data_IF_371617133159
#
_entry.id   IF_371617133159
#
_cell.length_a   1.000
_cell.length_b   1.000
_cell.length_c   1.000
_cell.angle_alpha   90.00
_cell.angle_beta   90.00
_cell.angle_gamma   90.00
#
_symmetry.space_group_name_H-M   'P 1'
#
loop_
_entity.id
_entity.type
_entity.pdbx_description
1 polymer ?
#
# COMPACT_ATOMS: atom_id res chain seq x y z
N UNK A 1 -22.23 -26.74 47.35
CA UNK A 1 -21.92 -26.86 45.74
C UNK A 1 -22.67 -27.73 44.23
N UNK A 2 -22.72 -26.45 43.54
CA UNK A 2 -23.81 -26.98 42.61
C UNK A 2 -23.06 -26.01 41.12
N UNK A 3 -22.45 -26.53 40.14
CA UNK A 3 -22.23 -26.97 39.26
C UNK A 3 -23.05 -25.90 38.27
N UNK A 4 -22.63 -24.40 37.67
CA UNK A 4 -23.64 -23.89 36.82
C UNK A 4 -22.40 -23.90 35.74
N UNK A 5 -22.78 -25.10 34.67
CA UNK A 5 -21.79 -24.74 33.47
C UNK A 5 -22.31 -23.31 32.25
N UNK A 6 -21.38 -22.81 32.29
CA UNK A 6 -21.90 -21.40 31.19
C UNK A 6 -22.28 -22.12 29.81
N UNK A 7 -23.14 -21.91 29.33
CA UNK A 7 -23.41 -22.29 27.86
C UNK A 7 -22.74 -21.66 27.08
N UNK A 8 -22.25 -22.83 26.20
CA UNK A 8 -21.26 -22.54 24.87
C UNK A 8 -22.06 -21.99 24.46
N UNK A 9 -21.80 -20.25 23.90
CA UNK A 9 -22.09 -19.71 22.27
C UNK A 9 -21.65 -20.45 21.10
N UNK A 10 -22.42 -21.29 20.71
CA UNK A 10 -21.94 -21.83 19.58
C UNK A 10 -21.36 -20.93 18.34
N UNK A 11 -19.76 -21.00 18.07
CA UNK A 11 -19.61 -20.28 17.03
C UNK A 11 -19.68 -21.02 16.14
N UNK A 12 -20.51 -20.10 15.37
CA UNK A 12 -21.40 -20.08 13.58
C UNK A 12 -20.78 -20.33 12.21
N UNK A 13 -20.42 -21.35 11.88
CA UNK A 13 -19.96 -21.56 10.82
C UNK A 13 -18.40 -21.15 9.62
N UNK A 14 -17.98 -21.84 9.54
CA UNK A 14 -17.16 -22.04 8.89
C UNK A 14 -17.46 -21.88 7.40
N UNK A 15 -17.41 -21.11 6.07
CA UNK A 15 -17.82 -21.34 4.92
C UNK A 15 -18.43 -19.96 4.36
N UNK A 16 -18.12 -18.88 4.18
CA UNK A 16 -18.77 -17.79 3.55
C UNK A 16 -17.73 -16.80 3.19
N UNK A 17 -17.21 -15.82 2.29
CA UNK A 17 -16.77 -14.98 1.62
C UNK A 17 -16.15 -14.26 2.70
N UNK A 18 -15.01 -14.02 3.04
CA UNK A 18 -14.26 -13.14 3.61
C UNK A 18 -14.35 -11.46 3.29
N UNK A 19 -15.18 -11.57 2.29
CA UNK A 19 -15.51 -10.38 1.88
C UNK A 19 -16.07 -8.93 3.00
N UNK A 20 -17.11 -9.81 3.32
CA UNK A 20 -17.93 -9.09 4.46
C UNK A 20 -19.03 -8.63 3.62
N UNK A 21 -20.04 -7.78 4.00
CA UNK A 21 -21.70 -7.37 2.99
C UNK A 21 -21.63 -5.78 2.89
N UNK A 22 -20.80 -5.03 1.71
CA UNK A 22 -20.71 -3.28 2.09
C UNK A 22 -21.98 -3.01 2.08
N UNK A 23 -21.76 -1.98 3.36
CA UNK A 23 -23.01 -1.51 3.73
C UNK A 23 -23.51 -2.01 5.14
N UNK A 24 -22.99 -3.00 5.40
CA UNK A 24 -23.65 -3.76 6.35
C UNK A 24 -22.58 -3.39 7.53
N UNK A 25 -23.11 -2.53 9.11
CA UNK A 25 -22.27 -2.81 10.04
C UNK A 25 -23.31 -3.18 11.18
N UNK A 26 -22.57 -3.52 12.25
CA UNK A 26 -22.81 -4.02 13.37
C UNK A 26 -21.71 -2.61 14.85
N UNK A 27 -22.49 -3.00 16.04
CA UNK A 27 -21.70 -2.64 16.94
C UNK A 27 -21.60 -3.50 18.06
N UNK A 28 -20.29 -3.32 18.73
CA UNK A 28 -19.95 -3.81 19.62
C UNK A 28 -20.73 -3.84 20.85
N UNK A 29 -19.98 -5.48 22.08
CA UNK A 29 -20.41 -5.41 23.07
C UNK A 29 -21.00 -3.51 23.66
N UNK A 30 -21.94 -3.29 24.46
CA UNK A 30 -21.62 -2.43 24.96
C UNK A 30 -20.60 -2.28 26.47
N UNK A 31 -20.20 -1.59 26.90
CA UNK A 31 -19.16 -1.55 28.27
C UNK A 31 -20.02 -1.41 29.45
N UNK A 32 -19.49 -1.94 30.32
CA UNK A 32 -19.93 -1.76 31.49
C UNK A 32 -20.88 -0.86 32.51
N UNK A 33 -20.17 0.53 31.82
CA UNK A 33 -20.46 1.59 32.26
C UNK A 33 -20.29 2.59 30.98
N UNK A 34 -20.90 3.15 31.02
CA UNK A 34 -21.02 4.21 29.36
C UNK A 34 -19.96 5.38 29.97
N UNK A 35 -19.52 5.84 29.73
CA UNK A 35 -18.17 7.81 29.81
C UNK A 35 -18.82 8.33 29.28
N UNK A 36 -19.77 9.57 29.46
CA UNK A 36 -20.05 10.44 28.34
C UNK A 36 -19.33 11.18 27.53
N UNK A 37 -17.62 10.97 28.17
CA UNK A 37 -16.36 11.87 27.72
C UNK A 37 -16.09 11.60 26.07
N UNK A 38 -16.01 9.49 26.42
CA UNK A 38 -15.59 8.88 25.19
C UNK A 38 -16.44 8.89 24.04
N UNK A 39 -15.94 9.28 22.99
CA UNK A 39 -16.88 9.28 21.45
C UNK A 39 -16.85 7.68 21.09
N UNK A 40 -18.36 7.08 20.43
CA UNK A 40 -18.00 5.84 20.03
C UNK A 40 -17.16 5.82 19.32
N UNK A 41 -16.23 4.79 18.90
CA UNK A 41 -15.55 4.37 18.03
C UNK A 41 -15.97 3.34 16.71
N UNK A 42 -15.94 4.17 15.48
CA UNK A 42 -15.73 3.33 14.52
C UNK A 42 -14.85 3.12 13.79
N UNK A 43 -14.77 1.70 13.59
CA UNK A 43 -13.54 1.02 13.05
C UNK A 43 -13.88 0.28 11.27
N UNK A 44 -12.61 1.13 10.62
CA UNK A 44 -13.36 0.68 9.31
C UNK A 44 -11.92 0.12 8.43
N UNK A 45 -12.40 -1.03 7.97
CA UNK A 45 -11.04 -1.76 7.12
C UNK A 45 -10.55 -1.07 5.67
N UNK A 46 -9.50 -1.50 5.63
CA UNK A 46 -8.57 -1.56 4.44
C UNK A 46 -8.92 -2.23 3.03
N UNK A 47 -8.35 -2.49 2.39
CA UNK A 47 -7.94 -3.22 0.96
C UNK A 47 -8.32 -4.40 1.07
N UNK A 48 -8.78 -5.22 0.36
CA UNK A 48 -9.02 -7.03 0.51
C UNK A 48 -9.67 -7.35 2.20
N UNK A 49 -9.90 -6.64 2.84
CA UNK A 49 -10.29 -7.05 3.98
C UNK A 49 -11.52 -6.60 4.08
N UNK A 50 -12.38 -7.26 5.35
CA UNK A 50 -13.49 -6.84 5.57
C UNK A 50 -13.76 -6.17 7.48
N UNK A 51 -15.02 -6.03 8.05
CA UNK A 51 -15.02 -5.29 9.21
C UNK A 51 -14.26 -6.87 10.01
N UNK A 52 -14.02 -7.89 10.17
CA UNK A 52 -13.38 -8.93 10.73
C UNK A 52 -12.23 -8.77 10.78
N UNK A 53 -11.50 -8.13 10.15
CA UNK A 53 -9.96 -7.94 10.83
C UNK A 53 -9.51 -6.93 12.19
N UNK A 54 -10.60 -6.52 12.73
CA UNK A 54 -10.67 -5.84 13.99
C UNK A 54 -11.04 -6.78 15.15
N UNK A 55 -11.06 -8.32 15.02
CA UNK A 55 -11.52 -9.00 15.91
C UNK A 55 -11.03 -10.33 15.76
N UNK A 56 -10.57 -11.01 14.40
CA UNK A 56 -9.89 -12.08 13.83
C UNK A 56 -8.60 -11.68 13.43
N UNK A 57 -7.60 -12.39 14.50
CA UNK A 57 -6.05 -12.51 14.81
C UNK A 57 -5.52 -10.89 15.12
N UNK A 58 -6.74 -9.85 15.48
CA UNK A 58 -6.52 -8.58 16.49
C UNK A 58 -7.13 -8.35 17.32
N UNK A 59 -6.51 -7.57 18.45
CA UNK A 59 -7.11 -7.71 19.64
C UNK A 59 -7.19 -6.21 19.96
N UNK A 60 -7.74 -5.17 18.87
CA UNK A 60 -8.20 -4.01 18.70
C UNK A 60 -9.28 -3.77 19.26
N UNK A 61 -10.29 -4.61 18.94
CA UNK A 61 -11.74 -5.21 19.37
C UNK A 61 -11.92 -4.94 21.23
N UNK A 62 -11.26 -6.08 21.24
CA UNK A 62 -11.33 -6.09 22.65
C UNK A 62 -10.71 -5.06 23.35
N UNK A 63 -9.36 -4.49 23.25
CA UNK A 63 -8.68 -2.95 23.71
C UNK A 63 -9.73 -1.89 23.96
N UNK A 64 -10.70 -2.17 23.11
CA UNK A 64 -11.48 -0.61 22.96
C UNK A 64 -12.54 -0.91 24.31
N UNK A 65 -12.77 -2.06 23.91
CA UNK A 65 -13.67 -2.46 24.89
C UNK A 65 -13.91 -2.43 26.41
N UNK A 66 -12.21 -3.16 26.41
CA UNK A 66 -12.11 -3.30 27.89
C UNK A 66 -11.07 -2.11 28.76
N UNK A 67 -11.27 -0.88 27.55
CA UNK A 67 -11.14 1.08 27.56
C UNK A 67 -12.74 1.33 28.00
N UNK A 68 -13.66 0.58 27.89
CA UNK A 68 -14.52 1.26 28.07
C UNK A 68 -15.14 2.14 27.14
N UNK A 69 -15.22 1.49 25.95
CA UNK A 69 -15.52 2.42 24.48
C UNK A 69 -16.76 1.38 23.83
N UNK A 70 -17.57 2.34 23.64
CA UNK A 70 -18.95 1.52 22.13
C UNK A 70 -18.17 1.79 21.37
N UNK A 71 -18.48 0.61 20.49
CA UNK A 71 -17.59 0.12 18.91
C UNK A 71 -18.42 -0.43 17.93
N UNK A 72 -18.52 0.73 16.86
CA UNK A 72 -19.28 -0.26 15.30
C UNK A 72 -18.07 -0.24 15.04
N UNK A 73 -18.22 -1.21 13.41
CA UNK A 73 -17.44 -2.10 12.84
C UNK A 73 -18.23 -1.93 11.45
N UNK A 74 -17.97 -0.89 10.25
CA UNK A 74 -18.52 -1.49 9.22
C UNK A 74 -17.89 -1.79 8.01
N UNK A 75 -18.67 -3.04 6.83
CA UNK A 75 -18.21 -3.81 5.67
C UNK A 75 -18.10 -2.53 4.73
N UNK A 76 -17.26 -2.29 4.07
CA UNK A 76 -17.20 -1.44 2.68
C UNK A 76 -16.94 -2.56 1.62
N UNK A 77 -16.61 -2.15 0.47
CA UNK A 77 -15.97 -2.50 -0.58
C UNK A 77 -14.50 -3.09 -0.58
N UNK A 78 -14.04 -4.59 -0.75
CA UNK A 78 -12.63 -4.65 -0.64
C UNK A 78 -11.90 -4.53 -1.66
N UNK A 79 -12.94 -3.52 -3.13
CA UNK A 79 -11.96 -3.94 -4.14
C UNK A 79 -12.22 -2.69 -5.09
N UNK A 80 -13.44 -1.60 -4.40
CA UNK A 80 -14.02 -0.52 -4.90
C UNK A 80 -12.88 0.59 -4.53
N UNK A 81 -12.89 1.56 -5.60
CA UNK A 81 -12.05 2.89 -4.96
C UNK A 81 -12.95 3.90 -3.97
N UNK A 82 -12.44 4.95 -3.43
CA UNK A 82 -12.56 5.37 -2.52
C UNK A 82 -13.77 6.33 -2.40
N UNK A 83 -14.21 6.74 -4.06
CA UNK A 83 -15.59 7.17 -3.96
C UNK A 83 -16.81 6.76 -3.86
N UNK A 84 -16.71 5.25 -4.31
CA UNK A 84 -17.88 4.33 -4.32
C UNK A 84 -18.10 3.79 -2.66
N UNK A 85 -16.63 3.41 -1.70
CA UNK A 85 -16.35 3.49 -0.69
C UNK A 85 -16.90 4.79 0.11
N UNK A 86 -16.64 6.38 0.39
CA UNK A 86 -16.64 6.74 0.95
C UNK A 86 -18.23 7.28 0.91
N UNK A 87 -19.03 7.27 -0.44
CA UNK A 87 -20.85 7.12 -0.74
C UNK A 87 -21.53 6.58 0.30
N UNK A 88 -20.88 5.28 0.56
CA UNK A 88 -21.24 4.23 1.43
C UNK A 88 -21.28 4.50 2.93
N UNK A 89 -19.99 4.78 2.78
CA UNK A 89 -19.75 5.36 4.40
C UNK A 89 -20.52 6.50 5.28
N UNK A 90 -20.54 7.31 4.40
CA UNK A 90 -21.04 8.89 4.32
C UNK A 90 -22.94 8.42 5.04
N UNK A 91 -23.47 7.88 4.30
CA UNK A 91 -24.75 7.69 4.67
C UNK A 91 -24.46 6.67 6.39
N UNK A 92 -23.62 5.93 6.34
CA UNK A 92 -23.33 5.00 7.44
C UNK A 92 -23.50 5.55 8.84
N UNK A 93 -22.29 6.34 8.46
CA UNK A 93 -21.67 7.41 9.63
C UNK A 93 -22.77 7.73 10.31
N UNK A 94 -23.78 8.60 9.08
CA UNK A 94 -25.01 9.22 9.60
C UNK A 94 -26.11 8.04 10.65
N UNK A 95 -26.18 7.37 10.29
CA UNK A 95 -27.23 6.46 10.93
C UNK A 95 -26.27 5.59 12.02
N UNK A 96 -24.93 5.51 12.56
CA UNK A 96 -24.09 5.34 13.78
C UNK A 96 -24.21 6.07 14.23
N UNK A 97 -24.58 7.46 13.79
CA UNK A 97 -24.44 8.58 14.94
C UNK A 97 -25.89 9.12 15.49
N UNK A 98 -26.82 8.55 14.79
CA UNK A 98 -28.29 8.58 15.52
C UNK A 98 -28.42 7.04 16.44
N UNK A 99 -27.75 6.31 15.97
CA UNK A 99 -27.85 4.79 17.03
C UNK A 99 -26.91 5.54 18.32
N UNK A 100 -25.72 5.88 18.12
CA UNK A 100 -25.08 6.06 19.60
C UNK A 100 -26.00 7.73 20.34
N UNK A 101 -27.21 7.98 19.58
CA UNK A 101 -27.67 9.22 20.70
C UNK A 101 -27.48 10.54 20.12
N UNK A 102 -26.51 10.37 18.91
CA UNK A 102 -26.40 11.59 18.42
C UNK A 102 -25.02 12.23 19.23
N UNK A 103 -24.14 11.17 19.86
CA UNK A 103 -22.63 11.55 20.13
C UNK A 103 -21.90 12.02 18.63
N UNK A 104 -21.02 12.50 18.87
CA UNK A 104 -20.03 12.65 17.39
C UNK A 104 -19.24 11.97 17.82
N UNK A 105 -18.92 10.53 16.50
CA UNK A 105 -18.20 9.72 16.56
C UNK A 105 -16.68 10.32 16.50
N UNK A 106 -15.77 9.27 16.83
CA UNK A 106 -14.38 9.02 15.97
C UNK A 106 -14.01 7.74 15.16
N UNK A 107 -13.86 8.27 13.84
CA UNK A 107 -13.21 6.96 12.92
C UNK A 107 -12.16 6.92 12.66
N UNK A 108 -11.61 5.22 13.25
CA UNK A 108 -10.48 4.62 12.88
C UNK A 108 -10.55 4.04 11.61
N UNK A 109 -9.81 4.71 10.41
CA UNK A 109 -9.31 3.72 9.53
C UNK A 109 -8.03 2.91 9.07
N UNK A 110 -7.84 2.52 8.96
CA UNK A 110 -6.47 0.82 8.08
C UNK A 110 -6.43 1.21 6.93
N UNK A 111 -5.06 1.16 6.75
CA UNK A 111 -4.81 1.36 5.21
C UNK A 111 -5.89 2.26 4.23
N UNK A 112 -6.06 1.23 3.44
CA UNK A 112 -7.04 2.45 2.04
C UNK A 112 -8.57 2.72 2.97
N UNK A 113 -9.08 2.17 4.48
CA UNK A 113 -10.38 3.10 5.00
C UNK A 113 -9.89 4.04 5.56
N UNK A 114 -9.00 4.44 5.72
CA UNK A 114 -9.03 5.87 6.13
C UNK A 114 -8.93 7.29 4.75
N UNK A 115 -8.35 6.81 3.51
CA UNK A 115 -8.67 7.66 2.64
C UNK A 115 -10.49 7.26 1.90
N UNK A 116 -11.01 6.32 2.46
CA UNK A 116 -12.69 6.04 2.20
C UNK A 116 -13.35 6.76 3.40
N UNK A 117 -12.47 7.09 4.66
CA UNK A 117 -13.36 8.26 5.54
C UNK A 117 -13.11 9.78 4.93
N UNK A 118 -11.64 9.92 4.48
CA UNK A 118 -11.95 11.32 3.86
C UNK A 118 -12.62 11.92 3.32
N UNK A 119 -13.15 10.79 2.00
CA UNK A 119 -13.69 10.90 0.67
C UNK A 119 -14.99 10.74 1.50
N UNK A 120 -15.46 10.57 2.44
CA UNK A 120 -17.02 10.56 2.92
C UNK A 120 -17.15 11.83 3.74
N UNK A 121 -16.25 12.45 4.22
CA UNK A 121 -15.79 13.60 5.33
C UNK A 121 -16.13 14.53 4.74
N UNK A 122 -15.07 14.84 3.42
CA UNK A 122 -15.01 15.91 2.99
C UNK A 122 -16.11 16.46 1.43
N UNK A 123 -16.41 14.76 0.87
CA UNK A 123 -16.59 14.96 -0.31
C UNK A 123 -18.53 14.57 -0.49
N UNK A 124 -19.03 13.83 0.68
CA UNK A 124 -20.14 13.01 0.51
C UNK A 124 -21.08 13.93 2.44
N UNK A 125 -20.52 14.60 2.51
CA UNK A 125 -20.64 15.71 3.84
C UNK A 125 -21.09 15.22 5.17
N UNK A 126 -20.25 13.73 5.21
CA UNK A 126 -20.28 12.80 6.65
C UNK A 126 -19.82 13.62 8.09
N UNK A 127 -19.00 15.19 7.44
CA UNK A 127 -18.63 15.54 8.24
C UNK A 127 -19.16 16.31 10.00
N UNK A 128 -20.14 16.54 9.78
CA UNK A 128 -21.41 16.80 11.06
C UNK A 128 -20.92 15.90 11.80
N UNK A 129 -20.89 14.69 11.93
CA UNK A 129 -21.14 13.39 12.38
C UNK A 129 -19.72 13.14 13.20
N UNK A 130 -18.35 13.29 12.54
CA UNK A 130 -17.60 13.02 13.65
C UNK A 130 -17.00 13.92 13.68
N UNK A 131 -16.12 13.78 14.74
CA UNK A 131 -15.25 14.73 16.16
C UNK A 131 -13.59 14.52 15.10
N UNK A 132 -13.20 13.29 15.40
CA UNK A 132 -11.69 13.23 14.73
C UNK A 132 -12.20 11.57 14.33
N UNK A 133 -10.82 11.95 13.28
CA UNK A 133 -10.12 10.83 12.28
C UNK A 133 -8.74 10.11 13.10
N UNK A 134 -8.87 9.44 13.06
CA UNK A 134 -7.40 8.43 13.55
C UNK A 134 -6.97 7.46 12.22
N UNK A 135 -5.83 7.90 11.39
CA UNK A 135 -5.80 6.93 10.27
C UNK A 135 -3.98 5.87 10.51
N UNK A 136 -4.25 4.65 10.57
CA UNK A 136 -3.25 3.86 10.60
C UNK A 136 -2.72 3.22 9.29
N UNK A 137 -1.81 3.73 9.31
CA UNK A 137 -0.94 3.77 7.66
C UNK A 137 -1.66 3.54 6.14
N UNK A 138 -2.49 4.67 6.42
CA UNK A 138 -3.47 4.98 5.51
C UNK A 138 -2.53 6.00 3.76
N UNK A 139 -2.70 5.42 3.06
CA UNK A 139 -2.07 5.45 1.77
C UNK A 139 -2.18 7.00 1.12
N UNK A 140 -2.63 8.05 1.96
CA UNK A 140 -2.97 9.35 1.58
C UNK A 140 -2.53 9.56 -0.03
N UNK A 141 -1.23 9.41 -0.33
CA UNK A 141 -0.23 9.97 -1.30
C UNK A 141 -0.18 8.61 -2.35
N UNK A 142 -1.48 7.48 -1.59
CA UNK A 142 -1.13 6.28 -2.47
C UNK A 142 0.11 5.34 -2.55
N UNK A 143 0.34 4.33 -2.83
CA UNK A 143 1.51 3.48 -2.67
C UNK A 143 2.23 3.33 -3.95
N UNK A 144 3.37 3.09 -3.97
CA UNK A 144 4.25 2.44 -4.58
C UNK A 144 4.28 0.85 -5.27
N UNK A 145 3.10 0.22 -4.17
CA UNK A 145 3.27 -1.07 -4.72
C UNK A 145 2.12 -0.85 -5.59
N UNK A 146 1.23 -0.37 -5.57
CA UNK A 146 -0.23 -0.13 -6.52
C UNK A 146 0.51 0.52 -7.71
N UNK A 147 1.16 1.14 -8.03
CA UNK A 147 1.98 1.70 -9.13
C UNK A 147 2.87 0.27 -9.76
N UNK A 148 3.53 -0.51 -9.15
CA UNK A 148 4.12 -1.57 -9.69
C UNK A 148 3.36 -2.67 -10.04
N UNK A 149 1.88 -3.04 -8.98
CA UNK A 149 0.64 -3.98 -9.47
C UNK A 149 0.44 -3.56 -11.05
N UNK A 150 0.27 -2.11 -11.22
CA UNK A 150 -0.11 -1.59 -12.66
C UNK A 150 1.02 -1.55 -13.60
N UNK A 151 2.27 -1.68 -13.48
CA UNK A 151 3.58 -1.26 -13.99
C UNK A 151 3.35 -2.83 -15.82
N UNK A 152 4.65 -2.16 -16.15
CA UNK A 152 4.03 -2.79 -17.48
C UNK A 152 5.03 -4.40 -17.05
N UNK A 153 5.43 -4.05 -15.88
CA UNK A 153 6.41 -5.31 -15.61
C UNK A 153 5.36 -6.25 -14.28
N UNK A 154 4.46 -6.07 -14.20
CA UNK A 154 3.60 -6.96 -13.29
C UNK A 154 1.92 -6.92 -13.30
N UNK A 155 1.82 -6.40 -14.45
CA UNK A 155 -0.24 -5.92 -14.94
C UNK A 155 -0.77 -7.89 -14.77
N UNK A 156 -0.08 -8.36 -15.42
CA UNK A 156 -0.31 -9.74 -15.51
C UNK A 156 -0.43 -10.73 -14.49
N UNK A 157 0.17 -10.19 -13.76
CA UNK A 157 0.20 -11.44 -12.58
C UNK A 157 -0.75 -10.69 -11.96
N UNK A 158 -0.77 -9.20 -11.02
CA UNK A 158 -1.71 -8.84 -10.72
C UNK A 158 -3.38 -9.38 -10.92
N UNK A 159 -3.18 -8.57 -12.43
CA UNK A 159 -4.82 -9.11 -13.03
C UNK A 159 -4.81 -10.28 -12.84
N UNK A 160 -3.84 -11.55 -12.92
CA UNK A 160 -4.39 -13.17 -12.90
C UNK A 160 -4.67 -13.27 -11.25
N UNK A 161 -4.51 -12.90 -10.47
CA UNK A 161 -4.62 -12.93 -8.91
C UNK A 161 -6.18 -11.94 -8.58
N UNK A 162 -6.73 -11.19 -9.39
CA UNK A 162 -7.85 -10.33 -8.95
C UNK A 162 -7.55 -9.15 -8.13
N UNK A 163 -6.05 -8.94 -8.22
CA UNK A 163 -5.72 -7.42 -7.94
C UNK A 163 -5.65 -6.33 -8.85
N UNK A 164 -5.93 -6.03 -10.15
CA UNK A 164 -5.79 -5.30 -10.65
C UNK A 164 -7.85 -4.90 -10.75
N UNK A 165 -8.33 -4.15 -9.65
CA UNK A 165 -9.14 -3.96 -9.40
C UNK A 165 -9.69 -2.26 -8.92
N UNK A 166 -10.61 -1.69 -8.92
CA UNK A 166 -10.70 -0.04 -8.99
C UNK A 166 -10.24 -0.06 -7.55
N UNK A 167 -9.99 -0.60 -6.98
CA UNK A 167 -9.00 -0.34 -5.31
C UNK A 167 -7.58 0.51 -5.48
N UNK A 168 -7.17 -1.08 -6.14
CA UNK A 168 -5.86 -0.82 -6.63
C UNK A 168 -4.93 0.10 -7.72
N UNK A 169 -6.71 0.39 -8.40
CA UNK A 169 -5.85 1.46 -9.27
C UNK A 169 -6.21 2.72 -8.80
N UNK A 170 -6.99 2.54 -7.91
CA UNK A 170 -7.19 3.95 -6.78
C UNK A 170 -6.27 4.48 -6.09
N UNK A 171 -5.17 3.72 -5.51
CA UNK A 171 -3.88 4.10 -4.77
C UNK A 171 -2.74 3.94 -5.20
N UNK A 172 -2.79 3.91 -7.13
CA UNK A 172 -1.66 4.66 -7.21
C UNK A 172 -1.27 5.90 -7.26
N UNK A 173 0.39 6.17 -7.06
CA UNK A 173 0.26 7.67 -6.45
C UNK A 173 0.10 8.59 -7.15
N UNK A 174 0.17 8.86 -8.24
CA UNK A 174 -0.29 9.11 -9.30
C UNK A 174 -2.06 9.82 -9.36
N UNK A 175 -2.86 9.00 -9.16
CA UNK A 175 -4.58 9.15 -8.69
C UNK A 175 -4.61 9.66 -7.62
N UNK A 176 -3.85 9.36 -6.55
CA UNK A 176 -3.43 10.15 -4.97
C UNK A 176 -3.14 11.17 -4.95
N UNK A 177 -1.93 11.76 -5.38
CA UNK A 177 -2.26 13.31 -6.37
C UNK A 177 -3.23 13.80 -6.80
N UNK A 178 -3.74 13.56 -7.39
CA UNK A 178 -4.70 13.84 -8.21
C UNK A 178 -5.73 14.45 -6.84
N UNK A 179 -6.27 13.21 -6.16
CA UNK A 179 -7.71 13.17 -4.95
C UNK A 179 -6.96 14.04 -4.05
N UNK A 180 -5.41 14.27 -4.19
CA UNK A 180 -4.98 15.22 -2.47
C UNK A 180 -5.51 16.86 -3.63
N UNK A 181 -5.17 17.20 -5.03
CA UNK A 181 -5.54 18.15 -5.60
C UNK A 181 -7.19 18.72 -5.42
N UNK A 182 -7.80 17.62 -5.34
CA UNK A 182 -9.12 17.91 -4.97
C UNK A 182 -9.88 17.64 -3.77
N UNK A 183 -8.99 17.19 -2.51
CA UNK A 183 -9.38 16.89 -1.39
C UNK A 183 -8.52 18.35 -0.63
N UNK A 184 -7.48 18.47 -0.94
CA UNK A 184 -7.11 19.45 0.28
C UNK A 184 -7.44 21.05 -0.16
N UNK A 185 -7.97 21.54 -0.77
CA UNK A 185 -8.57 22.81 -0.98
C UNK A 185 -10.26 22.67 -0.74
N UNK A 186 -10.88 21.54 -0.54
CA UNK A 186 -12.41 21.51 -0.63
C UNK A 186 -12.49 22.26 0.68
N UNK A 187 -13.85 23.31 1.23
CA UNK A 187 -14.17 23.73 2.33
C UNK A 187 -14.76 22.75 3.22
N UNK A 188 -14.70 21.66 2.97
CA UNK A 188 -14.93 20.50 4.66
C UNK A 188 -13.25 19.98 4.87
N UNK A 189 -12.40 19.85 3.91
CA UNK A 189 -11.18 19.34 4.59
C UNK A 189 -10.62 19.77 5.78
N UNK A 190 -10.87 21.31 6.16
CA UNK A 190 -10.58 21.50 7.53
C UNK A 190 -11.89 20.99 8.96
N UNK A 191 -13.23 20.40 8.33
CA UNK A 191 -14.19 20.48 9.24
C UNK A 191 -13.77 19.70 10.10
N UNK A 192 -12.78 18.80 10.26
CA UNK A 192 -12.46 17.47 10.98
C UNK A 192 -11.30 17.28 11.45
N UNK A 193 -10.91 16.94 12.73
CA UNK A 193 -8.99 16.74 12.72
C UNK A 193 -8.77 15.69 12.61
N UNK A 194 -7.59 15.35 12.01
CA UNK A 194 -7.14 14.12 11.86
C UNK A 194 -5.88 13.72 12.23
N UNK A 195 -5.57 12.81 12.76
CA UNK A 195 -4.52 12.47 13.12
C UNK A 195 -4.18 11.17 12.68
N UNK A 196 -2.67 11.04 12.37
CA UNK A 196 -2.27 10.10 11.84
C UNK A 196 -1.03 9.26 12.21
N UNK A 197 -1.03 8.06 11.70
CA UNK A 197 0.20 6.76 12.40
C UNK A 197 0.77 5.88 11.14
N UNK A 198 2.06 5.86 11.21
CA UNK A 198 2.77 5.46 9.97
C UNK A 198 3.59 4.12 10.93
N UNK A 199 3.59 2.97 9.84
CA UNK A 199 4.71 2.28 10.27
C UNK A 199 5.92 2.27 9.40
N UNK A 200 6.47 1.80 10.14
CA UNK A 200 8.23 1.59 9.62
C UNK A 200 8.90 0.34 9.54
N UNK A 201 8.31 -0.53 10.16
CA UNK A 201 8.68 -1.84 9.83
C UNK A 201 8.42 -3.11 8.72
N UNK A 202 9.12 -3.81 8.03
CA UNK A 202 8.53 -4.83 7.06
C UNK A 202 8.19 -5.87 7.43
N UNK A 203 8.27 -6.34 9.08
CA UNK A 203 8.13 -8.30 9.49
C UNK A 203 9.38 -8.71 9.10
N UNK A 204 9.32 -10.00 9.24
CA UNK A 204 10.16 -11.14 9.41
C UNK A 204 11.02 -11.58 7.84
N UNK A 205 12.02 -11.75 7.34
CA UNK A 205 12.29 -12.06 6.14
C UNK A 205 11.09 -13.33 5.58
N UNK A 206 10.82 -13.19 4.44
CA UNK A 206 10.38 -14.68 3.21
C UNK A 206 8.87 -14.05 4.21
N UNK A 207 8.44 -13.16 4.65
CA UNK A 207 7.06 -12.60 5.04
C UNK A 207 6.51 -11.31 3.45
N UNK A 208 5.47 -11.46 3.51
CA UNK A 208 4.68 -10.61 2.65
C UNK A 208 5.29 -9.27 2.66
N UNK A 209 4.87 -8.41 3.80
CA UNK A 209 5.25 -7.29 4.36
C UNK A 209 6.82 -7.21 4.01
N UNK A 210 7.67 -8.50 4.30
CA UNK A 210 8.97 -7.74 4.05
C UNK A 210 9.69 -7.40 2.75
N UNK A 211 9.18 -8.53 1.56
CA UNK A 211 9.29 -8.26 0.06
C UNK A 211 8.57 -7.42 -0.23
N UNK A 212 7.02 -6.64 0.20
CA UNK A 212 6.94 -5.32 -0.21
C UNK A 212 7.71 -4.41 0.34
N UNK A 213 8.03 -4.49 1.55
CA UNK A 213 8.93 -3.23 2.10
C UNK A 213 10.63 -3.10 1.92
N UNK A 214 10.70 -4.74 1.39
CA UNK A 214 12.07 -4.34 0.79
C UNK A 214 12.01 -3.81 -0.35
N UNK A 215 11.05 -4.26 -1.64
CA UNK A 215 10.94 -2.78 -2.75
C UNK A 215 10.30 -1.54 -2.65
N UNK A 216 9.99 -1.23 -1.54
CA UNK A 216 9.39 -0.01 -0.74
C UNK A 216 10.37 0.96 0.01
N UNK A 217 11.99 -0.10 0.45
CA UNK A 217 12.61 0.90 0.72
C UNK A 217 13.44 1.74 -0.27
N UNK A 218 13.10 1.44 -1.43
CA UNK A 218 13.60 2.81 -2.29
C UNK A 218 13.33 4.22 -2.28
N UNK A 219 11.74 4.12 -1.69
CA UNK A 219 10.90 5.42 -2.02
C UNK A 219 10.74 5.70 -0.57
N UNK A 220 11.89 5.31 0.51
CA UNK A 220 11.98 5.93 2.25
C UNK A 220 11.24 4.30 3.09
N UNK A 221 11.42 4.94 4.01
CA UNK A 221 10.86 4.31 5.70
C UNK A 221 9.65 4.00 5.39
N UNK A 222 9.00 2.52 5.42
CA UNK A 222 8.06 2.21 5.17
C UNK A 222 7.94 0.95 5.89
N UNK A 223 6.46 0.57 5.95
CA UNK A 223 5.78 -0.50 6.99
C UNK A 223 5.51 -2.18 6.29
N UNK A 224 5.81 -2.21 4.63
CA UNK A 224 5.97 -3.30 3.87
C UNK A 224 4.72 -3.15 2.60
N UNK A 225 3.89 -2.23 3.03
CA UNK A 225 2.63 -1.52 2.40
C UNK A 225 2.44 -0.22 1.60
N UNK A 226 2.97 0.46 2.53
CA UNK A 226 3.07 1.58 2.69
C UNK A 226 4.22 2.74 3.12
N UNK A 227 4.71 3.47 2.69
CA UNK A 227 5.88 4.71 3.00
C UNK A 227 5.15 5.55 3.89
N UNK A 228 6.00 5.64 4.99
CA UNK A 228 5.42 6.28 6.39
C UNK A 228 5.24 7.66 5.70
N UNK A 229 6.04 7.90 4.38
CA UNK A 229 5.80 10.07 4.13
C UNK A 229 4.41 9.62 3.32
N UNK A 230 3.85 8.78 2.47
CA UNK A 230 2.50 8.40 1.69
C UNK A 230 1.73 8.34 2.90
N UNK A 231 1.77 8.03 4.53
CA UNK A 231 0.61 7.53 5.03
C UNK A 231 0.02 9.55 6.18
N UNK A 232 0.98 10.05 5.60
CA UNK A 232 0.94 11.09 6.24
C UNK A 232 -0.07 11.91 5.46
N UNK A 233 -0.93 12.88 6.14
CA UNK A 233 -2.37 13.71 5.45
C UNK A 233 -2.13 15.27 5.89
N UNK A 234 -1.59 15.84 4.90
CA UNK A 234 -1.38 17.21 4.39
C UNK A 234 -2.82 18.00 5.85
N UNK A 235 -2.08 18.23 6.77
CA UNK A 235 -2.28 19.35 7.53
C UNK A 235 -3.24 18.66 9.01
N UNK A 236 -2.75 17.17 9.10
CA UNK A 236 -3.14 15.96 10.08
C UNK A 236 -2.16 16.28 11.09
N UNK A 237 -2.42 15.95 12.22
CA UNK A 237 -1.39 16.18 13.49
C UNK A 237 -0.52 14.97 13.12
N UNK A 238 0.93 14.40 12.60
CA UNK A 238 1.63 13.06 13.31
C UNK A 238 1.36 12.31 14.28
N UNK A 239 0.67 11.83 14.63
CA UNK A 239 0.47 11.20 16.39
C UNK A 239 2.34 10.31 16.54
N UNK A 240 2.32 9.32 15.24
CA UNK A 240 3.36 8.53 15.89
C UNK A 240 3.95 8.01 14.31
N UNK A 241 5.25 7.88 13.89
CA UNK A 241 5.77 7.06 13.16
C UNK A 241 6.57 5.75 14.05
N UNK A 242 5.90 5.10 14.30
CA UNK A 242 6.27 3.70 14.68
C UNK A 242 7.04 2.61 14.15
N UNK A 243 7.86 1.54 14.46
CA UNK A 243 8.36 0.55 14.50
C UNK A 243 6.85 -1.02 14.13
N UNK A 244 6.20 -0.61 13.52
CA UNK A 244 5.61 -1.07 12.79
C UNK A 244 5.13 -1.83 11.78
N UNK A 245 4.99 -3.06 11.37
CA UNK A 245 4.58 -3.41 9.98
C UNK A 245 3.34 -3.16 9.72
N UNK A 246 2.48 -3.15 8.59
CA UNK A 246 1.49 -2.78 7.99
C UNK A 246 0.17 -3.57 8.80
N UNK A 247 0.58 -5.16 9.38
CA UNK A 247 -0.48 -5.58 10.18
C UNK A 247 -0.39 -5.50 11.41
N UNK A 248 0.75 -5.37 12.46
CA UNK A 248 0.77 -4.93 13.77
C UNK A 248 0.20 -3.19 14.44
N UNK A 249 0.30 -2.58 12.82
CA UNK A 249 -0.45 -1.49 13.44
C UNK A 249 -1.69 -0.90 13.29
N UNK A 250 -2.50 -2.27 13.29
CA UNK A 250 -4.07 -2.21 13.29
C UNK A 250 -4.07 -3.06 14.84
N UNK A 251 -3.37 -3.69 15.40
CA UNK A 251 -3.37 -4.44 16.41
C UNK A 251 -3.73 -3.33 17.63
N UNK A 252 -4.63 -3.29 18.67
CA UNK A 252 -5.00 -2.75 19.78
C UNK A 252 -3.83 -2.68 20.87
N UNK A 253 -2.99 -3.59 21.28
CA UNK A 253 -1.96 -4.03 22.26
C UNK A 253 -1.10 -2.96 21.79
N UNK A 254 -0.41 -2.42 20.09
CA UNK A 254 0.39 -1.93 19.65
C UNK A 254 -0.16 -0.39 19.85
N UNK A 255 -1.54 0.11 19.19
CA UNK A 255 -1.15 1.44 18.65
C UNK A 255 -2.51 2.13 19.48
N UNK A 256 -3.02 1.03 20.03
CA UNK A 256 -4.58 1.86 20.63
C UNK A 256 -3.76 2.90 21.98
N UNK A 257 -2.88 2.64 22.93
CA UNK A 257 -2.36 2.95 23.93
C UNK A 257 -1.90 4.43 23.44
N UNK A 258 -1.68 4.65 21.75
CA UNK A 258 -0.81 5.83 21.52
C UNK A 258 -1.59 7.11 20.87
N UNK A 259 -2.85 5.96 20.12
CA UNK A 259 -4.17 7.24 19.97
C UNK A 259 -5.13 7.60 20.52
N UNK A 260 -5.20 6.59 21.45
CA UNK A 260 -6.35 6.67 23.04
C UNK A 260 -6.46 8.65 23.19
N UNK A 261 -5.29 9.36 23.67
CA UNK A 261 -5.95 10.51 23.93
C UNK A 261 -6.56 11.43 22.80
N UNK A 262 -6.58 10.74 21.87
CA UNK A 262 -7.61 11.51 20.70
C UNK A 262 -8.65 11.02 20.45
N UNK A 263 -9.34 10.48 20.95
CA UNK A 263 -10.80 9.44 21.23
C UNK A 263 -11.70 10.07 22.12
N UNK A 264 -11.94 11.35 23.05
CA UNK A 264 -12.31 11.95 23.27
C UNK A 264 -12.87 13.54 22.57
N UNK A 265 -14.09 13.92 23.19
CA UNK A 265 -14.69 15.17 22.63
C UNK A 265 -13.75 16.73 23.09
N UNK A 266 -13.75 16.47 24.45
CA UNK A 266 -12.15 17.62 24.74
C UNK A 266 -11.10 16.83 24.71
N UNK A 267 -10.01 17.72 24.18
CA UNK A 267 -8.94 16.90 23.75
C UNK A 267 -7.65 17.95 24.47
N UNK A 268 -6.60 17.66 24.87
CA UNK A 268 -5.31 18.79 25.37
C UNK A 268 -5.53 19.74 24.27
N UNK A 269 -5.12 21.08 24.36
CA UNK A 269 -4.53 21.77 23.25
C UNK A 269 -3.71 20.96 22.13
N UNK A 270 -4.01 20.87 20.64
CA UNK A 270 -3.23 20.61 20.05
C UNK A 270 -2.28 21.34 20.08
N UNK A 271 -1.04 20.45 20.24
CA UNK A 271 0.44 20.89 20.15
C UNK A 271 0.36 21.57 18.71
N UNK A 272 -0.05 22.31 17.84
CA UNK A 272 0.48 22.67 16.23
C UNK A 272 2.05 22.26 16.17
N UNK A 273 2.16 20.62 16.10
CA UNK A 273 2.96 20.50 15.48
C UNK A 273 3.32 21.71 14.18
N UNK A 274 4.39 22.32 14.57
CA UNK A 274 4.80 23.59 13.56
C UNK A 274 4.92 22.61 12.20
N UNK A 275 3.83 23.31 10.81
CA UNK A 275 3.97 22.31 9.50
C UNK A 275 5.29 21.81 9.53
N UNK A 276 5.54 20.49 9.57
CA UNK A 276 6.79 20.12 9.51
C UNK A 276 6.52 19.92 7.70
N UNK A 277 7.45 21.10 7.31
CA UNK A 277 7.40 21.43 5.83
C UNK A 277 7.69 19.99 5.67
N UNK A 278 6.61 20.43 4.30
CA UNK A 278 6.51 18.90 3.89
C UNK A 278 7.69 18.34 3.32
N UNK A 279 8.43 17.30 3.95
CA UNK A 279 9.89 17.23 3.40
C UNK A 279 9.61 16.54 2.47
N UNK A 280 9.69 17.33 0.76
CA UNK A 280 9.57 16.80 -0.70
C UNK A 280 9.80 15.02 -0.60
N UNK A 281 8.56 14.34 -1.17
CA UNK A 281 9.18 12.54 -1.22
C UNK A 281 10.55 13.02 -1.62
N UNK A 282 11.42 12.34 -0.74
CA UNK A 282 12.83 12.36 -0.91
C UNK A 282 13.32 11.27 -2.89
N UNK A 283 13.56 12.27 -3.49
CA UNK A 283 13.91 11.00 -4.85
C UNK A 283 14.25 9.41 -4.54
N UNK A 284 13.66 8.40 -5.47
CA UNK A 284 13.73 7.29 -4.97
C UNK A 284 15.15 6.94 -5.19
N UNK A 285 15.73 6.18 -4.18
CA UNK A 285 16.91 5.47 -4.60
C UNK A 285 16.88 4.62 -5.55
N UNK A 286 17.66 4.70 -6.39
CA UNK A 286 16.99 3.71 -8.08
C UNK A 286 17.97 2.38 -7.47
N UNK A 287 17.59 1.35 -6.99
CA UNK A 287 18.11 0.44 -6.53
C UNK A 287 17.70 -1.13 -7.06
N UNK A 288 16.90 -1.00 -7.62
CA UNK A 288 15.92 -2.38 -8.27
C UNK A 288 15.64 -2.47 -9.08
N UNK A 289 16.21 -3.98 -9.53
CA UNK A 289 15.80 -4.22 -10.99
C UNK A 289 14.44 -5.10 -11.19
N UNK A 290 13.44 -4.56 -11.85
CA UNK A 290 11.78 -5.50 -11.98
C UNK A 290 11.55 -5.85 -13.31
N UNK A 291 11.44 -6.94 -13.23
CA UNK A 291 11.26 -7.65 -14.86
C UNK A 291 9.81 -8.60 -14.49
N UNK A 292 9.23 -9.25 -15.46
CA UNK A 292 8.31 -10.23 -15.03
C UNK A 292 7.58 -10.63 -16.78
N UNK A 293 7.01 -11.73 -16.53
CA UNK A 293 6.50 -12.09 -17.96
C UNK A 293 5.21 -13.51 -17.95
N UNK A 294 5.21 -13.89 -18.39
CA UNK A 294 4.60 -15.49 -18.79
C UNK A 294 5.24 -16.03 -19.81
N UNK A 295 6.29 -17.12 -18.83
CA UNK A 295 6.92 -18.30 -19.65
C UNK A 295 5.80 -19.78 -20.49
N UNK A 296 5.56 -19.98 -21.36
CA UNK A 296 4.95 -20.94 -21.98
C UNK A 296 5.46 -22.16 -21.14
N UNK A 297 6.86 -22.05 -21.26
CA UNK A 297 7.47 -23.50 -21.36
C UNK A 297 8.04 -23.91 -20.15
N UNK A 298 9.36 -23.07 -19.91
CA UNK A 298 10.20 -23.10 -19.07
C UNK A 298 10.46 -21.63 -18.85
N UNK A 299 11.04 -21.06 -17.62
CA UNK A 299 11.33 -19.64 -16.86
C UNK A 299 12.84 -19.45 -17.57
N UNK A 300 13.54 -18.79 -18.09
CA UNK A 300 15.12 -18.44 -18.61
C UNK A 300 15.14 -17.08 -18.33
N UNK A 301 15.34 -16.61 -17.47
CA UNK A 301 15.50 -14.84 -16.89
C UNK A 301 16.53 -13.90 -16.65
N UNK A 302 17.16 -13.12 -17.02
CA UNK A 302 18.51 -12.71 -16.94
C UNK A 302 18.97 -10.79 -16.75
N UNK A 303 19.74 -11.28 -15.30
CA UNK A 303 19.77 -10.00 -14.93
C UNK A 303 21.31 -9.53 -14.77
N UNK A 304 21.43 -8.15 -14.82
CA UNK A 304 23.35 -8.11 -14.50
C UNK A 304 23.50 -7.12 -13.16
N UNK A 305 24.42 -7.85 -12.56
CA UNK A 305 25.22 -7.44 -11.49
C UNK A 305 25.94 -6.65 -12.02
N UNK A 306 26.40 -5.27 -11.19
CA UNK A 306 27.52 -4.64 -11.51
C UNK A 306 28.57 -5.32 -10.47
N UNK A 307 29.73 -4.47 -10.62
CA UNK A 307 31.16 -4.41 -9.72
C UNK A 307 30.84 -3.39 -8.19
N UNK A 308 30.97 -4.07 -7.44
CA UNK A 308 31.10 -3.92 -5.84
C UNK A 308 29.60 -3.55 -5.22
N UNK A 309 29.39 -4.24 -5.50
CA UNK A 309 27.53 -4.99 -5.10
C UNK A 309 27.68 -6.14 -3.92
N UNK A 310 27.40 -5.05 -2.62
CA UNK A 310 27.84 -5.59 -1.00
C UNK A 310 26.61 -7.08 -1.02
N UNK A 311 25.41 -6.60 -1.63
CA UNK A 311 24.45 -8.04 -1.49
C UNK A 311 23.62 -7.12 -2.73
N UNK A 312 22.70 -8.64 -2.83
CA UNK A 312 21.64 -8.51 -3.52
C UNK A 312 20.45 -9.64 -3.20
N UNK A 313 19.57 -9.12 -2.93
CA UNK A 313 18.60 -9.98 -2.19
C UNK A 313 17.20 -10.21 -3.55
N UNK A 314 16.93 -11.30 -4.50
CA UNK A 314 15.88 -11.86 -5.86
C UNK A 314 14.69 -12.30 -4.87
N UNK A 315 13.56 -11.71 -5.13
CA UNK A 315 12.40 -11.93 -4.66
C UNK A 315 12.05 -12.20 -5.92
N UNK A 316 11.03 -13.39 -6.00
CA UNK A 316 10.66 -14.26 -7.50
C UNK A 316 8.95 -14.54 -7.04
N UNK A 317 7.96 -13.71 -7.29
CA UNK A 317 6.73 -13.65 -7.32
C UNK A 317 5.99 -14.37 -8.78
N UNK A 318 5.21 -15.68 -8.35
CA UNK A 318 4.34 -16.48 -9.44
C UNK A 318 3.41 -16.62 -8.74
N UNK A 319 2.00 -17.50 -9.79
CA UNK A 319 0.97 -17.73 -9.43
C UNK A 319 0.71 -19.42 -8.99
N UNK A 320 2.26 -19.60 -9.12
CA UNK A 320 2.59 -21.40 -9.00
C UNK A 320 3.69 -21.23 -7.76
N UNK A 321 3.75 -22.38 -6.99
CA UNK A 321 4.78 -22.48 -6.31
C UNK A 321 5.32 -23.55 -7.12
N UNK A 322 7.12 -22.65 -7.32
CA UNK A 322 8.10 -23.14 -8.05
C UNK A 322 9.14 -23.75 -7.32
N UNK A 323 8.95 -24.86 -7.17
CA UNK A 323 9.88 -25.53 -6.07
C UNK A 323 11.76 -26.02 -6.46
N UNK A 324 11.42 -25.81 -8.05
CA UNK A 324 12.93 -26.29 -8.51
C UNK A 324 13.11 -24.95 -9.25
N UNK A 325 12.70 -23.31 -8.95
CA UNK A 325 13.31 -22.34 -8.98
C UNK A 325 14.97 -22.33 -8.47
N UNK A 326 15.41 -21.82 -9.57
CA UNK A 326 17.06 -21.80 -9.19
C UNK A 326 17.51 -20.02 -9.85
N UNK A 327 18.68 -20.21 -8.75
CA UNK A 327 19.21 -18.83 -9.23
C UNK A 327 20.78 -19.05 -9.41
N UNK A 328 21.66 -19.15 -10.58
CA UNK A 328 22.50 -19.26 -11.10
C UNK A 328 23.39 -17.95 -11.72
N UNK A 329 24.56 -17.89 -10.65
CA UNK A 329 25.92 -17.27 -10.68
C UNK A 329 26.57 -17.39 -12.03
N UNK A 330 27.62 -16.26 -12.63
CA UNK A 330 28.22 -16.10 -13.71
C UNK A 330 29.24 -17.00 -13.75
N UNK A 331 29.68 -17.38 -12.73
CA UNK A 331 30.92 -18.65 -12.43
C UNK A 331 30.14 -20.32 -12.76
N UNK A 332 28.26 -20.26 -12.91
CA UNK A 332 27.67 -21.54 -13.18
C UNK A 332 27.69 -21.82 -11.71
N UNK A 333 27.66 -21.59 -10.50
CA UNK A 333 27.49 -21.91 -9.00
C UNK A 333 25.59 -21.50 -8.66
N UNK A 334 24.83 -22.86 -8.66
CA UNK A 334 23.79 -22.75 -8.38
C UNK A 334 23.08 -22.32 -6.78
N UNK A 335 22.33 -21.73 -6.81
CA UNK A 335 21.67 -21.03 -5.63
C UNK A 335 20.14 -22.00 -5.64
N UNK A 336 19.67 -22.45 -4.47
CA UNK A 336 17.90 -22.73 -4.10
C UNK A 336 17.55 -21.92 -3.20
N UNK A 337 15.62 -21.80 -3.43
CA UNK A 337 14.88 -21.01 -2.45
C UNK A 337 15.01 -21.57 -1.30
N UNK A 338 14.81 -21.20 -0.12
CA UNK A 338 14.37 -21.71 1.24
C UNK A 338 12.72 -22.05 0.97
N UNK A 339 12.34 -22.00 1.94
CA UNK A 339 10.82 -22.36 2.03
C UNK A 339 9.97 -21.11 0.88
N UNK A 340 9.03 -21.46 0.38
CA UNK A 340 8.68 -20.47 -0.22
C UNK A 340 7.43 -20.40 1.09
N UNK A 341 6.58 -19.04 0.57
CA UNK A 341 4.91 -18.60 1.07
C UNK A 341 4.37 -18.35 0.38
N UNK A 342 2.94 -18.39 0.59
CA UNK A 342 1.82 -17.62 -0.31
C UNK A 342 1.36 -16.17 0.22
N UNK A 343 1.54 -15.22 -0.62
CA UNK A 343 0.40 -13.96 -0.14
C UNK A 343 -0.66 -14.38 0.05
N UNK A 344 -1.41 -13.57 1.07
CA UNK A 344 -2.54 -14.19 1.64
C UNK A 344 -3.55 -12.48 2.19
N UNK A 345 -2.32 -11.23 1.72
CA UNK A 345 -3.30 -9.95 2.62
C UNK A 345 -3.32 -8.72 1.22
N UNK A 346 -1.66 -8.68 0.64
CA UNK A 346 -1.87 -7.62 0.01
C UNK A 346 -1.91 -7.68 -1.45
N UNK A 347 -1.48 -6.43 -2.18
CA UNK A 347 -1.83 -5.99 -3.36
C UNK A 347 -1.06 -7.23 -4.31
N UNK A 348 -0.51 -8.55 -3.92
CA UNK A 348 -0.34 -9.87 -4.86
C UNK A 348 -0.86 -10.98 -4.03
N UNK A 349 -2.26 -10.82 -3.38
CA UNK A 349 -2.86 -11.99 -3.09
C UNK A 349 -3.17 -13.08 -3.86
N UNK A 350 -2.44 -14.49 -3.10
CA UNK A 350 -2.29 -15.87 -3.94
C UNK A 350 -1.49 -15.99 -4.67
N UNK A 351 0.12 -14.99 -5.02
CA UNK A 351 1.37 -15.26 -5.35
C UNK A 351 1.84 -16.13 -4.15
N UNK A 352 2.71 -16.82 -4.94
CA UNK A 352 3.82 -17.94 -4.13
C UNK A 352 5.06 -17.05 -4.56
N UNK A 353 5.48 -16.72 -3.59
CA UNK A 353 6.98 -15.90 -3.56
C UNK A 353 8.11 -17.00 -2.75
N UNK A 354 9.13 -16.78 -3.42
CA UNK A 354 10.46 -16.92 -2.83
C UNK A 354 11.44 -16.51 -3.45
N UNK A 355 12.63 -16.43 -2.29
CA UNK A 355 13.33 -15.52 -2.38
C UNK A 355 15.33 -16.00 -1.96
N UNK A 356 15.76 -15.45 -2.33
CA UNK A 356 17.30 -15.47 -2.41
C UNK A 356 18.60 -14.52 -1.87
N UNK A 357 18.93 -14.69 -1.20
CA UNK A 357 20.09 -13.35 -0.84
C UNK A 357 21.13 -14.09 -0.83
N UNK A 358 22.12 -13.03 -1.35
CA UNK A 358 23.86 -13.52 -1.87
C UNK A 358 24.51 -12.07 -1.05
N UNK A 359 24.98 -12.09 -0.49
CA UNK A 359 26.47 -11.21 0.04
C UNK A 359 27.42 -11.74 -1.26
N UNK A 360 28.38 -10.08 -1.10
CA UNK A 360 29.43 -10.15 -1.91
C UNK A 360 29.19 -10.79 -3.40
N UNK A 361 27.77 -10.73 -4.33
CA UNK A 361 28.04 -11.23 -5.86
C UNK A 361 28.65 -11.04 -6.64
N UNK A 362 29.16 -11.94 -7.41
CA UNK A 362 30.01 -11.93 -8.66
C UNK A 362 29.43 -10.95 -9.45
N UNK A 363 30.05 -9.95 -10.01
CA UNK A 363 29.69 -9.14 -11.09
C UNK A 363 29.14 -10.02 -12.53
N UNK A 364 28.14 -9.51 -13.20
CA UNK A 364 28.22 -10.38 -14.44
C UNK A 364 26.67 -10.73 -14.65
N UNK A 365 26.37 -11.87 -15.70
CA UNK A 365 25.09 -12.05 -15.74
C UNK A 365 24.66 -13.32 -15.34
N UNK A 366 23.35 -12.64 -14.51
CA UNK A 366 22.89 -14.41 -13.67
C UNK A 366 21.44 -14.54 -13.95
N UNK A 367 21.64 -15.87 -13.46
CA UNK A 367 20.39 -16.46 -14.38
C UNK A 367 19.21 -17.18 -13.14
N UNK A 368 17.98 -16.63 -13.36
CA UNK A 368 16.93 -17.45 -13.10
C UNK A 368 16.36 -18.60 -14.06
N UNK A 369 16.46 -19.68 -13.42
CA UNK A 369 15.62 -20.77 -13.96
C UNK A 369 14.62 -21.52 -13.52
N UNK A 370 13.94 -21.92 -14.09
CA UNK A 370 12.89 -23.15 -13.65
C UNK A 370 12.12 -23.91 -14.35
N UNK A 371 11.77 -24.96 -14.80
CA UNK A 371 11.39 -26.18 -15.37
C UNK A 371 9.88 -26.10 -15.71
N UNK A 372 9.16 -24.75 -15.81
CA UNK A 372 7.99 -24.85 -15.49
C UNK A 372 7.20 -23.75 -16.38
N UNK A 373 5.87 -23.51 -16.26
CA UNK A 373 5.29 -22.75 -16.76
C UNK A 373 4.61 -21.66 -15.83
N UNK A 374 4.65 -20.53 -15.55
CA UNK A 374 4.45 -19.48 -14.76
C UNK A 374 4.21 -17.94 -15.58
N UNK A 375 3.25 -17.40 -14.79
CA UNK A 375 3.28 -15.74 -14.92
C UNK A 375 4.06 -15.44 -13.58
N UNK A 376 4.90 -14.90 -13.69
CA UNK A 376 5.92 -13.87 -12.71
C UNK A 376 6.07 -12.34 -12.85
N UNK A 377 6.62 -12.17 -11.71
CA UNK A 377 7.46 -10.92 -11.04
C UNK A 377 8.62 -11.33 -10.83
N UNK A 378 9.94 -10.61 -10.71
CA UNK A 378 10.71 -10.67 -9.84
C UNK A 378 11.43 -9.59 -9.53
N UNK A 379 12.38 -9.07 -8.57
CA UNK A 379 12.61 -7.95 -8.01
C UNK A 379 14.01 -8.32 -7.79
N UNK A 380 15.12 -7.79 -7.84
CA UNK A 380 16.20 -7.56 -7.49
C UNK A 380 16.67 -6.32 -7.17
N UNK A 381 16.64 -6.51 -5.70
CA UNK A 381 17.28 -5.13 -4.90
C UNK A 381 18.34 -6.10 -4.90
N UNK A 382 19.76 -4.52 -5.20
CA UNK A 382 20.67 -4.19 -5.21
C UNK A 382 21.47 -3.35 -4.14
N UNK A 383 22.13 -3.48 -2.81
CA UNK A 383 23.22 -3.06 -1.90
C UNK A 383 24.43 -2.48 -2.79
N UNK A 384 24.15 -1.45 -3.52
CA UNK A 384 25.57 -0.82 -4.42
C UNK A 384 25.72 0.32 -4.43
N UNK A 385 26.81 0.91 -4.00
CA UNK A 385 27.86 1.80 -3.74
C UNK A 385 27.22 3.26 -5.31
N UNK A 386 26.61 2.55 -6.57
CA UNK A 386 26.03 2.91 -7.80
C UNK A 386 24.61 3.42 -7.00
N UNK A 387 24.10 2.90 -6.37
CA UNK A 387 22.73 3.48 -6.67
C UNK A 387 22.40 4.83 -6.16
N UNK A 388 23.46 5.50 -5.55
CA UNK A 388 23.21 7.06 -5.44
C UNK A 388 23.94 7.98 -6.12
N UNK A 389 24.43 7.49 -7.23
CA UNK A 389 24.88 8.01 -8.52
C UNK A 389 24.18 7.99 -9.56
N UNK A 390 22.83 7.09 -9.98
CA UNK A 390 21.91 6.55 -10.98
C UNK A 390 21.62 7.91 -11.55
N UNK A 391 21.28 8.42 -10.47
CA UNK A 391 19.89 9.97 -10.54
C UNK A 391 20.77 11.28 -10.78
N UNK A 392 22.62 11.08 -11.01
CA UNK A 392 23.08 12.45 -11.07
C UNK A 392 22.58 12.39 -12.61
N UNK A 393 22.43 13.74 -12.67
CA UNK A 393 22.79 14.15 -14.37
C UNK A 393 23.75 14.22 -14.53
N UNK A 394 24.78 12.95 -14.76
CA UNK A 394 25.87 13.20 -15.12
C UNK A 394 25.77 13.44 -16.79
N UNK A 395 26.24 14.40 -17.22
CA UNK A 395 26.82 14.68 -18.79
C UNK A 395 27.41 13.40 -19.71
N UNK A 396 28.37 12.28 -18.66
CA UNK A 396 29.14 11.57 -19.20
C UNK A 396 28.42 9.95 -19.20
N UNK A 397 27.22 9.87 -18.38
CA UNK A 397 26.91 8.57 -18.41
C UNK A 397 26.22 8.09 -19.88
N UNK A 398 27.08 7.02 -20.55
CA UNK A 398 26.30 6.41 -21.95
C UNK A 398 24.93 5.72 -21.42
N UNK A 399 24.40 6.00 -20.56
CA UNK A 399 22.95 5.32 -20.59
C UNK A 399 21.66 5.15 -21.41
N UNK A 400 21.39 3.88 -21.40
CA UNK A 400 20.46 3.35 -22.80
C UNK A 400 19.07 3.44 -21.41
N UNK A 401 17.93 3.87 -21.70
CA UNK A 401 17.08 4.20 -21.38
C UNK A 401 15.75 3.99 -22.14
N UNK A 402 14.68 2.17 -21.32
CA UNK A 402 13.44 2.02 -22.09
C UNK A 402 12.14 2.48 -21.28
N UNK A 403 11.43 3.17 -21.89
CA UNK A 403 10.35 3.09 -21.26
C UNK A 403 8.97 2.47 -21.75
N UNK A 404 8.24 1.99 -21.05
CA UNK A 404 6.90 1.73 -21.15
C UNK A 404 6.24 2.36 -20.20
N UNK A 405 4.54 3.05 -20.61
CA UNK A 405 3.99 3.56 -19.96
C UNK A 405 2.60 2.98 -20.21
N UNK A 406 1.77 3.22 -19.44
CA UNK A 406 0.51 3.27 -19.49
C UNK A 406 -0.54 4.08 -19.02
N UNK A 407 -1.76 4.78 -19.56
CA UNK A 407 -2.27 5.56 -19.06
C UNK A 407 -4.01 5.00 -18.96
N UNK A 408 -4.36 5.53 -17.90
CA UNK A 408 -5.49 5.62 -17.07
C UNK A 408 -6.45 6.47 -17.28
N UNK A 409 -7.13 6.73 -17.99
CA UNK A 409 -8.34 7.45 -18.07
C UNK A 409 -9.50 7.03 -17.59
N UNK A 410 -10.64 8.40 -16.99
CA UNK A 410 -11.91 8.56 -16.32
C UNK A 410 -12.58 7.85 -17.35
N UNK A 411 -13.78 7.04 -16.33
CA UNK A 411 -14.56 6.37 -17.98
C UNK A 411 -16.02 8.14 -17.98
N UNK A 412 -17.22 7.58 -18.05
CA UNK A 412 -17.91 8.64 -19.08
C UNK A 412 -18.79 9.43 -17.62
N UNK A 413 -18.46 8.57 -16.44
CA UNK A 413 -19.15 8.89 -15.08
C UNK A 413 -18.06 9.46 -14.14
N UNK A 414 -17.14 9.48 -14.53
CA UNK A 414 -15.95 10.79 -13.87
C UNK A 414 -15.63 9.78 -13.08
N UNK A 415 -15.71 8.93 -12.94
CA UNK A 415 -15.14 7.78 -11.11
C UNK A 415 -14.14 7.20 -11.16
N UNK A 416 -14.66 6.21 -12.33
CA UNK A 416 -13.76 4.88 -12.58
C UNK A 416 -12.37 4.96 -13.78
N UNK A 417 -11.59 4.98 -13.36
CA UNK A 417 -10.00 4.89 -14.32
C UNK A 417 -10.73 3.13 -15.15
N UNK A 418 -10.18 3.34 -16.32
CA UNK A 418 -10.08 2.70 -17.01
C UNK A 418 -8.46 2.91 -18.46
N UNK A 419 -7.92 2.04 -18.25
CA UNK A 419 -7.02 2.16 -19.50
C UNK A 419 -7.44 2.58 -20.83
N UNK A 420 -6.79 3.10 -20.90
CA UNK A 420 -6.96 4.29 -22.29
C UNK A 420 -5.84 4.28 -23.74
N UNK A 421 -4.86 4.20 -23.38
CA UNK A 421 -3.67 3.45 -23.89
C UNK A 421 -2.60 3.04 -23.34
N UNK A 422 -1.44 2.61 -23.99
CA UNK A 422 -0.33 2.52 -23.75
C UNK A 422 0.78 2.46 -25.00
N UNK A 423 2.07 2.36 -24.23
CA UNK A 423 3.05 2.79 -25.37
C UNK A 423 4.57 2.39 -24.76
N UNK A 424 5.22 2.85 -25.60
CA UNK A 424 6.91 2.68 -25.23
C UNK A 424 7.47 3.74 -26.48
N UNK A 425 8.80 3.86 -25.18
CA UNK A 425 9.84 4.79 -25.93
C UNK A 425 11.28 4.56 -25.66
N UNK A 426 11.76 4.36 -26.54
CA UNK A 426 13.36 4.59 -26.46
C UNK A 426 13.87 5.87 -26.09
N UNK A 427 14.86 5.91 -25.02
CA UNK A 427 15.38 7.32 -24.16
C UNK A 427 14.35 7.97 -23.39
N UNK A 428 14.52 8.92 -22.62
CA UNK A 428 14.02 9.64 -21.51
C UNK A 428 12.54 10.26 -21.79
N UNK A 429 11.24 10.52 -21.19
CA UNK A 429 10.19 11.26 -21.54
C UNK A 429 10.25 12.01 -20.99
N UNK A 430 9.56 13.21 -21.52
CA UNK A 430 9.74 14.09 -21.50
C UNK A 430 8.06 14.87 -21.09
N UNK A 431 8.20 16.32 -20.72
CA UNK A 431 6.44 16.24 -20.80
C UNK A 431 5.33 16.38 -22.07
N UNK A 432 6.19 17.02 -23.47
CA UNK A 432 5.48 16.67 -24.45
C UNK A 432 5.31 15.40 -25.00
N UNK A 433 5.62 14.31 -23.96
CA UNK A 433 5.24 12.97 -24.34
C UNK A 433 3.80 13.19 -23.45
N UNK A 434 3.49 13.65 -23.06
CA UNK A 434 1.88 13.30 -21.78
C UNK A 434 1.28 14.57 -22.28
N UNK A 435 -0.11 14.36 -23.45
CA UNK A 435 -0.72 15.04 -23.83
C UNK A 435 -1.86 15.30 -23.86
N UNK A 436 -2.45 13.51 -22.70
CA UNK A 436 -3.59 13.45 -22.83
C UNK A 436 -3.88 13.41 -21.06
N UNK A 437 -5.07 13.77 -20.56
CA UNK A 437 -5.79 13.74 -19.34
C UNK A 437 -5.65 12.28 -18.71
N UNK A 438 -5.22 12.08 -18.00
CA UNK A 438 -5.61 10.35 -16.98
C UNK A 438 -3.87 10.53 -15.82
N UNK A 439 -3.74 9.34 -15.46
CA UNK A 439 -3.07 8.92 -14.54
C UNK A 439 -1.78 8.09 -15.76
N UNK A 440 -1.13 8.60 -15.63
CA UNK A 440 0.33 7.76 -16.03
C UNK A 440 0.86 6.63 -15.31
N UNK A 441 1.41 5.54 -15.69
CA UNK A 441 2.20 4.67 -14.92
C UNK A 441 3.27 4.44 -15.79
N UNK A 442 4.47 4.48 -15.44
CA UNK A 442 5.69 4.51 -16.13
C UNK A 442 6.74 3.47 -15.61
N UNK A 443 7.23 2.81 -16.42
CA UNK A 443 8.66 1.55 -16.08
C UNK A 443 9.32 2.10 -17.34
N UNK A 444 10.39 2.78 -16.41
CA UNK A 444 12.03 2.93 -17.00
C UNK A 444 13.27 1.85 -16.79
N UNK A 445 13.15 1.74 -18.03
CA UNK A 445 14.74 0.29 -17.90
C UNK A 445 15.64 1.42 -17.78
N UNK A 446 16.90 1.09 -17.36
CA UNK A 446 18.08 1.76 -17.36
C UNK A 446 19.01 0.81 -17.17
N UNK A 447 19.91 0.75 -18.76
CA UNK A 447 20.85 0.06 -18.62
C UNK A 447 22.73 0.90 -18.70
N UNK A 448 23.30 0.73 -18.45
CA UNK A 448 24.83 1.77 -18.79
C UNK A 448 25.84 0.62 -17.97
N UNK A 449 26.75 1.55 -18.29
CA UNK A 449 28.29 0.42 -17.45
C UNK A 449 28.39 1.27 -16.74
N UNK A 450 29.54 0.71 -15.40
CA UNK A 450 30.39 1.40 -14.68
C UNK A 450 31.27 2.07 -15.33
N UNK A 451 32.04 2.89 -14.48
CA UNK A 451 33.68 3.65 -14.68
C UNK A 451 34.62 2.23 -15.07
N UNK A 452 34.30 1.06 -14.75
CA UNK A 452 35.06 0.00 -14.81
C UNK A 452 34.51 -0.88 -15.85
N UNK A 453 33.65 0.04 -17.13
CA UNK A 453 32.64 -0.97 -17.85
C UNK A 453 31.76 -2.47 -17.82
N UNK A 454 31.58 -2.67 -16.61
CA UNK A 454 30.94 -3.82 -16.27
C UNK A 454 29.29 -3.15 -16.66
N UNK A 455 28.84 -3.75 -16.86
CA UNK A 455 27.01 -4.07 -17.53
C UNK A 455 26.24 -3.60 -16.05
N UNK A 456 25.36 -2.46 -16.06
CA UNK A 456 24.16 -2.27 -14.69
C UNK A 456 22.65 -2.39 -15.33
N UNK A 457 22.17 -2.74 -14.72
CA UNK A 457 20.32 -2.80 -14.79
C UNK A 457 19.78 -1.66 -14.03
N UNK A 458 18.84 -0.78 -13.77
CA UNK A 458 18.16 -0.73 -12.85
C UNK A 458 16.60 -0.72 -13.66
N UNK A 459 15.27 -0.43 -12.54
CA UNK A 459 13.78 -0.02 -13.11
C UNK A 459 13.51 0.84 -12.23
N UNK A 460 13.10 2.23 -12.91
CA UNK A 460 12.31 2.82 -12.09
C UNK A 460 10.82 2.76 -12.21
N UNK A 461 10.08 2.56 -11.54
CA UNK A 461 8.62 2.76 -11.55
C UNK A 461 7.73 4.08 -11.26
N UNK A 462 7.05 5.08 -11.80
CA UNK A 462 6.76 6.29 -11.43
C UNK A 462 5.25 5.92 -12.23
N UNK A 463 4.35 6.97 -10.59
CA UNK A 463 3.04 7.48 -11.29
C UNK A 463 2.80 8.50 -11.10
N UNK A 464 2.37 9.11 -11.86
CA UNK A 464 1.73 10.53 -11.73
C UNK A 464 0.03 10.75 -12.76
N UNK A 465 -0.41 12.29 -12.51
CA UNK A 465 -1.40 12.15 -13.20
C UNK A 465 -1.30 13.34 -13.69
N UNK A 466 -1.89 13.42 -14.96
CA UNK A 466 -1.82 14.76 -15.89
C UNK A 466 -3.27 15.80 -15.89
N UNK A 467 -3.71 16.46 -16.06
CA UNK A 467 -5.04 17.04 -15.72
C UNK A 467 -5.14 17.85 -17.44
N UNK A 468 -6.07 18.50 -17.34
CA UNK A 468 -6.77 19.12 -18.59
C UNK A 468 -5.92 20.44 -19.26
N UNK A 469 -5.53 20.51 -18.31
CA UNK A 469 -4.08 21.72 -18.97
C UNK A 469 -3.13 21.24 -18.94
N UNK A 470 -2.57 20.21 -18.70
CA UNK A 470 -1.27 19.63 -18.92
C UNK A 470 -0.75 19.21 -18.12
N UNK A 471 -0.91 20.00 -16.64
CA UNK A 471 -0.26 20.04 -15.65
C UNK A 471 0.67 18.64 -15.11
N UNK A 472 1.28 18.28 -14.73
CA UNK A 472 2.12 17.22 -13.92
C UNK A 472 1.43 17.26 -12.05
N UNK A 473 0.99 16.32 -12.07
CA UNK A 473 0.37 15.96 -10.08
C UNK A 473 1.28 14.79 -10.25
N UNK A 474 2.23 14.81 -8.70
CA UNK A 474 3.51 13.92 -8.67
C UNK A 474 3.51 13.59 -7.13
#
# INVERSE_FOLDING_TARGET
MMLIFPRMVKAGGFGGDDSGTPGNWYAGETPSSIDPSKSPLVFVHGYNNSSAVWHEGNDMYEVALANGYETAFIDLHHDRDMWTNGTILAEKLQEMYHHFGGKKLVVIGYSKGGVDIQTALVHYNAHPYVSNVISLSSPQHGTQLADLAHSSAAWWLAALLGNNNEATESLQTGNMQYFRSLTDSHQNAGKNRYYTLGGTKWGSFGSASYWGGLYLSQYGKNDGVVTAVNSRLPGASIVQEGSWNHTSIREGSHTFPVFRPYTTITQPAAVLSASASEAAASKPRIHSIVKGGKAVSAISEVFSVEDNVDSITVSFLSEKNLSALKLISPDGKEYKTGKAYKEESNFFKGAWIHQFEIGYPEAGSWLLKAPANASYLYTVTLNSPLNDKIQGKSAKSHNAFKTKWIRFGFDSSGKKLQQKAKGEKSGPMTKSDFSQEGVYNMTTEIIGLTENGKPYERTLIESFYIDQNGKRHN
#
